data_IF_775763287686
#
_entry.id   IF_775763287686
#
_cell.length_a   1.000
_cell.length_b   1.000
_cell.length_c   1.000
_cell.angle_alpha   90.00
_cell.angle_beta   90.00
_cell.angle_gamma   90.00
#
_symmetry.space_group_name_H-M   'P 1'
#
loop_
_entity.id
_entity.type
_entity.pdbx_description
1 polymer ?
#
# COMPACT_ATOMS: atom_id res chain seq x y z
N UNK A 1 -2.34 14.64 -14.11
CA UNK A 1 -2.05 13.38 -14.14
C UNK A 1 -1.23 12.50 -12.81
N UNK A 2 -0.24 13.00 -12.79
CA UNK A 2 0.30 11.99 -11.39
C UNK A 2 -0.65 12.36 -10.15
N UNK A 3 -0.19 14.10 -9.61
CA UNK A 3 -0.57 14.43 -8.68
C UNK A 3 -1.76 14.16 -7.95
N UNK A 4 -2.99 14.12 -9.24
CA UNK A 4 -4.51 13.52 -9.26
C UNK A 4 -4.95 12.06 -8.60
N UNK A 5 -3.57 11.55 -9.23
CA UNK A 5 -3.95 10.09 -8.80
C UNK A 5 -3.31 9.96 -7.51
N UNK A 6 -2.51 10.36 -7.43
CA UNK A 6 -1.51 10.54 -5.33
C UNK A 6 -2.92 10.93 -4.92
N UNK A 7 -3.34 11.95 -4.87
CA UNK A 7 -4.76 12.48 -4.10
C UNK A 7 -5.74 11.28 -3.89
N UNK A 8 -6.17 11.17 -5.68
CA UNK A 8 -7.46 10.38 -5.38
C UNK A 8 -7.03 8.84 -4.48
N UNK A 9 -5.84 8.55 -4.37
CA UNK A 9 -5.21 7.36 -3.93
C UNK A 9 -5.40 7.19 -2.28
N UNK A 10 -4.53 9.09 -1.70
CA UNK A 10 -5.11 9.21 -0.22
C UNK A 10 -5.95 9.23 0.54
N UNK A 11 -6.94 10.27 -0.89
CA UNK A 11 -8.49 10.47 -0.70
C UNK A 11 -9.22 8.51 -0.08
N UNK A 12 -8.67 8.20 -0.89
CA UNK A 12 -9.28 6.10 -0.84
C UNK A 12 -8.83 6.01 0.41
N UNK A 13 -7.42 5.97 0.73
CA UNK A 13 -7.17 5.61 2.17
C UNK A 13 -7.76 6.01 3.35
N UNK A 14 -7.53 7.51 3.38
CA UNK A 14 -8.54 8.29 4.54
C UNK A 14 -10.08 8.19 4.55
N UNK A 15 -10.62 7.84 3.39
CA UNK A 15 -11.79 7.70 3.41
C UNK A 15 -12.14 5.84 4.29
N UNK A 16 -11.62 5.01 3.86
CA UNK A 16 -11.54 3.96 4.35
C UNK A 16 -11.54 3.75 6.02
N UNK A 17 -10.11 4.80 6.55
CA UNK A 17 -9.78 4.94 7.47
C UNK A 17 -10.74 5.47 8.73
N UNK A 18 -11.06 6.32 7.67
CA UNK A 18 -12.08 7.51 9.11
C UNK A 18 -13.24 7.43 8.58
N UNK A 19 -13.95 7.81 7.35
CA UNK A 19 -15.14 7.50 7.20
C UNK A 19 -15.93 6.33 6.95
N UNK A 20 -15.63 5.03 6.38
CA UNK A 20 -15.95 3.72 6.38
C UNK A 20 -17.01 3.61 5.39
N UNK A 21 -16.99 2.61 4.70
CA UNK A 21 -18.22 2.26 3.83
C UNK A 21 -19.90 2.79 4.08
N UNK A 22 -20.62 2.93 3.02
CA UNK A 22 -21.33 3.09 3.42
C UNK A 22 -22.45 1.50 3.70
N UNK A 23 -22.03 0.52 3.67
CA UNK A 23 -22.03 -0.66 4.31
C UNK A 23 -21.55 -1.50 5.37
N UNK A 24 -20.86 -0.36 6.40
CA UNK A 24 -20.25 -0.43 7.45
C UNK A 24 -21.48 -0.73 8.43
N UNK A 25 -21.54 -1.63 9.56
CA UNK A 25 -22.48 -1.76 10.29
C UNK A 25 -22.70 -0.23 11.71
N UNK A 26 -23.25 0.10 11.69
CA UNK A 26 -23.81 1.28 12.80
C UNK A 26 -23.01 1.43 13.85
N UNK A 27 -22.94 0.62 14.31
CA UNK A 27 -21.93 -0.12 15.44
C UNK A 27 -20.53 -0.15 15.80
N UNK A 28 -20.00 -0.11 14.24
CA UNK A 28 -18.95 -0.04 13.62
C UNK A 28 -18.29 1.63 13.38
N UNK A 29 -19.47 2.43 13.21
CA UNK A 29 -19.01 3.66 12.47
C UNK A 29 -18.39 4.68 13.79
N UNK A 30 -17.06 5.27 12.99
CA UNK A 30 -16.27 6.17 13.46
C UNK A 30 -16.41 7.23 13.60
N UNK A 31 -17.00 8.31 13.22
CA UNK A 31 -17.30 9.50 13.19
C UNK A 31 -18.50 9.39 13.82
N UNK A 32 -19.55 8.76 13.86
CA UNK A 32 -20.69 8.26 14.31
C UNK A 32 -20.48 7.92 16.06
N UNK A 33 -19.46 7.20 16.43
CA UNK A 33 -19.45 7.12 17.64
C UNK A 33 -17.95 8.11 18.37
N UNK A 34 -17.66 8.62 17.58
CA UNK A 34 -16.79 9.73 18.05
C UNK A 34 -17.67 10.97 18.32
N UNK A 35 -19.05 11.08 17.74
CA UNK A 35 -20.33 12.47 17.92
C UNK A 35 -20.72 11.58 19.31
N UNK A 36 -21.15 10.70 19.27
CA UNK A 36 -21.82 10.12 20.42
C UNK A 36 -20.75 10.16 21.97
N UNK A 37 -19.67 10.30 21.80
CA UNK A 37 -18.85 10.30 22.74
C UNK A 37 -18.83 11.68 23.11
N UNK A 38 -18.25 12.62 22.38
CA UNK A 38 -18.80 13.93 22.91
C UNK A 38 -19.58 14.75 22.74
N UNK A 39 -20.75 13.62 22.69
CA UNK A 39 -22.34 14.45 23.07
C UNK A 39 -22.31 13.70 24.41
N UNK A 40 -21.91 12.99 24.90
CA UNK A 40 -22.14 11.98 26.43
C UNK A 40 -21.03 13.00 27.44
N UNK A 41 -20.06 13.75 26.79
CA UNK A 41 -19.80 14.47 27.53
C UNK A 41 -19.83 15.59 27.78
N UNK A 42 -20.73 16.45 26.95
CA UNK A 42 -21.64 17.60 27.07
C UNK A 42 -22.77 17.66 27.36
N UNK A 43 -23.47 16.22 27.45
CA UNK A 43 -24.72 16.17 27.62
C UNK A 43 -25.58 17.07 28.82
N UNK A 44 -24.67 17.28 30.20
CA UNK A 44 -25.02 17.95 31.22
C UNK A 44 -25.62 19.21 31.21
N UNK A 45 -24.09 19.87 30.19
CA UNK A 45 -24.37 21.54 29.70
C UNK A 45 -25.00 21.53 28.88
N UNK A 46 -25.52 21.15 28.04
CA UNK A 46 -26.41 20.85 26.97
C UNK A 46 -28.07 20.89 27.42
N UNK A 47 -28.52 20.48 28.09
CA UNK A 47 -29.73 20.37 28.93
C UNK A 47 -29.75 22.13 30.15
N UNK A 48 -28.76 22.00 30.83
CA UNK A 48 -28.83 23.14 31.50
C UNK A 48 -29.17 24.34 30.61
N UNK A 49 -28.26 24.54 29.52
CA UNK A 49 -28.53 25.72 28.15
C UNK A 49 -29.55 25.71 27.37
N UNK A 50 -29.75 24.61 27.03
CA UNK A 50 -31.54 24.18 26.87
C UNK A 50 -32.79 24.65 27.15
N UNK A 51 -32.47 24.05 28.23
CA UNK A 51 -33.65 24.44 29.46
C UNK A 51 -33.87 26.33 29.96
N UNK A 52 -32.24 26.58 29.76
CA UNK A 52 -32.38 27.92 30.29
C UNK A 52 -32.71 29.66 28.44
N UNK A 53 -32.39 29.00 27.48
CA UNK A 53 -31.95 29.60 26.39
C UNK A 53 -33.00 28.91 25.75
N UNK A 54 -33.42 27.96 24.98
CA UNK A 54 -34.38 27.11 24.43
C UNK A 54 -33.54 27.10 23.12
N UNK A 55 -34.07 27.21 22.10
CA UNK A 55 -33.92 26.97 20.54
C UNK A 55 -33.45 28.73 20.47
N UNK A 56 -32.69 29.22 19.80
CA UNK A 56 -31.82 30.12 19.28
C UNK A 56 -33.25 30.92 18.61
N UNK A 57 -33.67 32.23 18.71
CA UNK A 57 -34.38 32.79 17.42
C UNK A 57 -33.86 33.23 16.29
N UNK A 58 -32.25 32.93 16.16
CA UNK A 58 -31.71 33.35 14.48
C UNK A 58 -31.27 32.18 14.05
N UNK A 59 -31.41 32.12 13.09
CA UNK A 59 -31.14 30.69 11.88
C UNK A 59 -31.91 29.76 11.47
N UNK A 60 -31.59 27.99 12.54
CA UNK A 60 -32.83 27.32 12.73
C UNK A 60 -33.56 27.13 13.49
N UNK A 61 -34.74 28.42 13.56
CA UNK A 61 -35.32 28.31 14.73
C UNK A 61 -36.23 27.47 15.18
N UNK A 62 -36.27 25.90 14.23
CA UNK A 62 -36.63 25.11 14.68
C UNK A 62 -36.23 23.70 14.87
N UNK A 63 -34.40 23.99 15.12
CA UNK A 63 -33.67 22.97 15.57
C UNK A 63 -33.27 23.14 17.04
N UNK A 64 -33.21 21.61 17.51
CA UNK A 64 -32.73 21.44 19.17
C UNK A 64 -31.33 20.41 18.71
N UNK A 65 -30.58 20.60 20.10
CA UNK A 65 -29.39 19.87 19.72
C UNK A 65 -29.11 18.43 18.84
N UNK A 66 -30.73 17.90 19.95
CA UNK A 66 -30.73 16.40 19.26
C UNK A 66 -30.66 16.50 17.82
N UNK A 67 -31.61 17.21 17.37
CA UNK A 67 -31.88 17.39 15.57
C UNK A 67 -30.55 17.41 15.16
N UNK A 68 -30.05 18.69 15.64
CA UNK A 68 -28.97 18.94 14.77
C UNK A 68 -27.75 17.71 14.87
N UNK A 69 -27.91 16.94 15.90
CA UNK A 69 -26.33 15.78 16.05
C UNK A 69 -27.36 14.54 15.22
N UNK A 70 -28.59 14.71 15.28
CA UNK A 70 -29.29 13.43 14.06
C UNK A 70 -29.17 13.63 12.77
N UNK A 71 -28.81 15.19 12.50
CA UNK A 71 -28.42 15.86 11.08
C UNK A 71 -27.06 15.55 10.78
N UNK A 72 -26.14 15.44 11.56
CA UNK A 72 -25.44 15.21 11.40
C UNK A 72 -24.63 13.87 10.65
N UNK A 73 -25.14 13.27 11.23
CA UNK A 73 -25.11 11.82 11.34
C UNK A 73 -25.53 11.57 9.79
N UNK A 74 -26.92 11.28 9.92
CA UNK A 74 -27.79 11.52 8.08
C UNK A 74 -28.10 11.82 7.09
N UNK A 75 -27.44 13.26 7.51
CA UNK A 75 -27.56 14.23 6.16
C UNK A 75 -25.88 14.54 5.94
N UNK A 76 -25.19 14.88 6.66
CA UNK A 76 -23.89 15.09 6.36
C UNK A 76 -22.96 13.94 6.14
N UNK A 77 -22.65 12.71 7.12
CA UNK A 77 -22.18 11.66 7.17
C UNK A 77 -22.10 10.41 6.09
N UNK A 78 -23.63 9.97 6.68
CA UNK A 78 -24.43 9.06 5.59
C UNK A 78 -24.13 9.28 4.05
N UNK A 79 -24.65 10.52 3.65
CA UNK A 79 -25.12 11.15 2.38
C UNK A 79 -23.72 11.26 1.58
N UNK A 80 -22.53 11.71 2.53
CA UNK A 80 -21.26 11.84 2.24
C UNK A 80 -20.24 10.54 1.79
N UNK A 81 -20.44 9.60 2.71
CA UNK A 81 -20.47 8.24 2.11
C UNK A 81 -20.80 7.56 0.89
N UNK A 82 -22.21 7.58 0.51
CA UNK A 82 -22.68 7.13 -0.64
C UNK A 82 -22.13 7.91 -1.77
N UNK A 83 -21.91 9.81 -1.72
CA UNK A 83 -20.87 10.72 -2.70
C UNK A 83 -19.62 9.87 -2.86
N UNK A 84 -19.06 9.61 -1.86
CA UNK A 84 -17.95 9.49 -2.12
C UNK A 84 -17.74 7.96 -2.40
N UNK A 85 -17.98 6.99 -2.07
CA UNK A 85 -18.20 5.42 -2.16
C UNK A 85 -18.76 4.82 -3.50
N UNK A 86 -19.98 5.60 -3.14
CA UNK A 86 -20.99 5.18 -4.71
C UNK A 86 -21.16 5.91 -6.14
N UNK A 87 -21.25 7.21 -5.75
CA UNK A 87 -21.02 8.40 -6.48
C UNK A 87 -19.67 8.58 -7.36
N UNK A 88 -18.53 8.53 -6.78
CA UNK A 88 -17.31 8.70 -6.76
C UNK A 88 -16.09 6.84 -6.96
N UNK A 89 -16.84 6.51 -6.31
CA UNK A 89 -16.23 4.81 -6.19
C UNK A 89 -16.43 4.16 -7.99
N UNK A 90 -16.22 3.03 -7.87
CA UNK A 90 -16.02 1.97 -8.62
C UNK A 90 -17.50 2.09 -9.89
N UNK A 91 -18.64 1.70 -8.99
CA UNK A 91 -19.74 1.87 -9.57
C UNK A 91 -20.41 3.06 -10.20
N UNK A 92 -19.97 4.67 -10.04
CA UNK A 92 -20.38 5.39 -10.20
C UNK A 92 -19.38 6.23 -11.43
N UNK A 93 -18.73 7.23 -10.98
CA UNK A 93 -18.04 8.05 -11.77
C UNK A 93 -16.90 7.97 -11.82
N UNK A 94 -16.07 6.92 -11.41
CA UNK A 94 -14.92 5.72 -11.09
C UNK A 94 -13.37 6.55 -10.85
N UNK A 95 -14.13 7.99 -10.27
CA UNK A 95 -12.74 8.98 -9.83
C UNK A 95 -11.95 8.40 -8.98
N UNK A 96 -12.72 8.28 -7.94
CA UNK A 96 -12.10 7.69 -6.29
C UNK A 96 -11.76 5.57 -6.83
N UNK A 97 -10.56 5.63 -7.25
CA UNK A 97 -9.93 4.05 -6.99
C UNK A 97 -10.68 3.45 -6.09
N UNK A 98 -10.33 1.93 -6.19
CA UNK A 98 -10.59 1.29 -5.44
C UNK A 98 -9.76 0.81 -4.34
N UNK A 99 -10.30 0.53 -3.15
CA UNK A 99 -9.60 -0.03 -1.97
C UNK A 99 -8.45 -0.14 -2.31
N UNK A 100 -7.15 0.53 -1.45
CA UNK A 100 -6.11 -0.40 -2.19
C UNK A 100 -5.61 -1.81 -1.55
N UNK A 101 -5.43 -2.83 -2.84
CA UNK A 101 -5.53 -4.16 -2.32
C UNK A 101 -4.24 -4.42 -3.13
N UNK A 102 -3.19 -5.12 -2.62
CA UNK A 102 -1.54 -5.86 -2.76
C UNK A 102 -0.92 -4.74 -3.44
N UNK A 103 -0.11 -3.60 -2.43
CA UNK A 103 0.52 -2.80 -2.63
C UNK A 103 2.31 -3.35 -2.64
N UNK A 104 2.10 -3.72 -4.15
CA UNK A 104 3.51 -4.27 -4.71
C UNK A 104 4.37 -3.14 -4.96
N UNK A 105 5.34 -2.96 -3.55
CA UNK A 105 6.46 -1.69 -3.48
C UNK A 105 7.66 -2.32 -3.12
N UNK A 106 8.81 -2.42 -4.16
CA UNK A 106 9.82 -3.03 -4.21
C UNK A 106 11.17 -1.69 -3.81
N UNK A 107 12.39 -2.34 -2.87
CA UNK A 107 13.27 -1.59 -3.04
C UNK A 107 14.10 -1.46 -4.60
N UNK A 108 14.55 -0.04 -5.04
CA UNK A 108 15.06 -0.03 -6.36
C UNK A 108 16.29 -0.03 -6.32
N UNK A 109 17.09 1.60 -6.89
CA UNK A 109 18.55 1.24 -6.49
C UNK A 109 18.89 2.25 -5.17
N UNK A 110 19.73 1.66 -4.60
CA UNK A 110 20.34 1.71 -3.00
C UNK A 110 21.51 2.48 -3.00
N UNK A 111 21.66 4.02 -3.19
CA UNK A 111 23.97 4.35 -3.01
C UNK A 111 24.18 4.72 -1.82
N UNK A 112 24.99 3.26 -1.27
CA UNK A 112 25.21 3.03 0.20
C UNK A 112 26.45 4.25 0.20
N UNK A 113 27.43 3.98 -0.79
CA UNK A 113 28.83 4.78 -1.16
C UNK A 113 28.53 5.90 -1.96
N UNK A 114 27.56 7.35 -1.83
CA UNK A 114 28.07 8.08 -2.62
C UNK A 114 29.48 8.79 -3.27
N UNK A 115 29.44 8.84 -4.55
CA UNK A 115 30.88 9.29 -4.99
C UNK A 115 31.48 10.36 -4.38
N UNK A 116 30.90 11.40 -3.68
CA UNK A 116 31.83 12.03 -3.02
C UNK A 116 32.09 11.82 -1.52
N UNK A 117 31.74 10.64 -1.30
CA UNK A 117 31.96 10.35 0.28
C UNK A 117 31.11 10.83 1.82
N UNK A 118 29.81 11.72 1.03
CA UNK A 118 29.55 12.28 1.93
C UNK A 118 27.91 11.05 2.33
N UNK A 119 27.93 10.93 3.09
CA UNK A 119 26.90 9.45 3.86
C UNK A 119 25.62 10.30 3.73
N UNK A 120 25.26 11.54 3.95
CA UNK A 120 24.42 12.28 3.83
C UNK A 120 23.64 12.18 2.56
N UNK A 121 24.27 12.05 1.58
CA UNK A 121 23.96 11.68 0.36
C UNK A 121 23.17 10.45 0.19
N UNK A 122 23.59 9.54 0.88
CA UNK A 122 22.52 7.82 0.85
C UNK A 122 21.24 8.28 0.51
N UNK A 123 20.88 7.26 -0.31
CA UNK A 123 19.43 7.30 -0.25
C UNK A 123 19.13 5.49 -0.43
N UNK A 124 17.51 5.27 -0.25
CA UNK A 124 16.77 3.80 -0.80
C UNK A 124 15.74 4.47 -1.52
N UNK A 125 15.88 3.94 -2.69
CA UNK A 125 14.43 4.08 -3.63
C UNK A 125 13.20 2.93 -3.39
N UNK A 126 11.99 3.66 -3.43
CA UNK A 126 11.22 2.57 -3.66
C UNK A 126 10.54 2.77 -4.88
N UNK A 127 10.10 1.77 -5.58
CA UNK A 127 9.69 1.94 -6.79
C UNK A 127 7.83 1.23 -6.44
N UNK A 128 6.86 1.52 -6.70
CA UNK A 128 5.66 1.05 -6.83
C UNK A 128 5.52 0.34 -8.52
N UNK A 129 5.16 -0.98 -8.02
CA UNK A 129 5.23 -1.43 -9.43
C UNK A 129 4.14 -1.85 -9.73
N UNK A 130 2.80 -1.00 -8.81
CA UNK A 130 1.36 -1.45 -9.34
C UNK A 130 1.15 -0.37 -10.69
N UNK A 131 0.19 -0.51 -11.69
CA UNK A 131 -0.21 0.44 -12.74
C UNK A 131 -1.29 1.67 -11.75
N UNK A 132 -1.71 1.61 -10.44
CA UNK A 132 -2.42 2.37 -10.07
C UNK A 132 -1.43 2.60 -8.62
N UNK A 133 -1.15 3.89 -8.46
CA UNK A 133 -0.89 4.81 -6.94
C UNK A 133 -0.56 3.76 -5.69
N UNK A 134 -0.13 3.68 -4.92
CA UNK A 134 -0.31 3.24 -3.85
C UNK A 134 0.09 4.54 -2.59
N UNK A 135 -0.81 3.99 -1.65
CA UNK A 135 -0.52 4.83 0.34
C UNK A 135 0.35 4.17 0.58
N UNK A 136 1.47 4.88 0.84
CA UNK A 136 2.57 4.28 1.98
C UNK A 136 2.66 4.91 3.13
N UNK A 137 1.17 5.92 3.45
CA UNK A 137 1.42 6.83 4.86
C UNK A 137 1.76 5.33 5.82
N UNK A 138 2.57 5.69 6.99
CA UNK A 138 2.38 4.82 8.32
C UNK A 138 3.10 3.75 7.83
N UNK A 139 3.60 3.11 6.49
CA UNK A 139 4.54 2.51 6.33
C UNK A 139 6.02 2.20 7.15
N UNK A 140 6.50 1.43 7.11
CA UNK A 140 8.44 1.67 8.27
C UNK A 140 9.33 1.17 7.22
N UNK A 141 10.76 1.71 7.25
CA UNK A 141 12.07 1.08 7.11
C UNK A 141 12.19 0.39 8.70
N UNK A 142 13.23 -0.47 8.54
CA UNK A 142 13.73 -1.30 9.82
C UNK A 142 15.14 -1.39 9.06
N UNK A 143 15.73 -2.02 10.31
CA UNK A 143 17.12 -2.72 9.54
C UNK A 143 18.65 -1.74 9.24
N UNK A 144 19.35 -1.63 8.05
CA UNK A 144 20.65 -0.35 8.38
C UNK A 144 19.84 1.32 8.34
N UNK A 145 18.76 1.00 8.15
CA UNK A 145 18.23 2.22 8.39
C UNK A 145 16.81 1.88 8.59
N UNK A 146 16.32 3.18 9.55
CA UNK A 146 14.83 3.40 10.01
C UNK A 146 13.92 4.61 9.90
N UNK A 147 12.96 4.54 9.64
CA UNK A 147 11.75 5.76 9.80
C UNK A 147 10.40 5.31 9.77
N UNK A 148 9.57 6.09 10.17
CA UNK A 148 8.11 5.90 10.11
C UNK A 148 8.16 7.04 8.79
N UNK A 149 7.25 6.00 7.99
CA UNK A 149 7.28 6.99 6.64
C UNK A 149 6.05 8.01 6.94
N UNK A 150 5.66 9.31 6.75
CA UNK A 150 5.01 10.39 6.75
C UNK A 150 3.68 10.18 6.71
N UNK A 151 2.55 10.57 7.00
CA UNK A 151 1.02 10.59 6.09
C UNK A 151 0.89 11.12 5.24
N UNK A 152 0.24 11.01 4.25
CA UNK A 152 0.45 11.71 2.90
C UNK A 152 1.02 11.35 2.06
N UNK A 153 2.16 10.09 1.86
CA UNK A 153 2.97 9.77 1.11
C UNK A 153 2.36 8.42 0.43
N UNK A 154 2.06 9.04 -1.11
CA UNK A 154 1.80 8.29 -1.98
C UNK A 154 3.05 7.99 -3.08
N UNK A 155 3.38 6.79 -3.79
CA UNK A 155 3.73 6.71 -5.01
C UNK A 155 3.05 6.15 -6.25
N UNK A 156 2.93 7.29 -7.52
CA UNK A 156 2.31 7.25 -8.29
C UNK A 156 2.58 5.79 -9.02
N UNK A 157 1.58 5.14 -10.04
CA UNK A 157 1.55 3.80 -10.55
C UNK A 157 2.98 3.82 -11.64
N UNK A 158 3.73 3.09 -11.44
CA UNK A 158 4.95 2.72 -11.98
C UNK A 158 5.96 3.72 -12.07
N UNK A 159 5.76 3.99 -10.73
CA UNK A 159 6.72 5.11 -10.54
C UNK A 159 7.87 5.20 -8.93
N UNK A 160 8.65 6.22 -8.70
CA UNK A 160 9.57 5.75 -7.64
C UNK A 160 9.57 6.84 -6.37
N UNK A 161 9.50 6.93 -5.37
CA UNK A 161 10.02 7.57 -4.06
C UNK A 161 11.57 7.08 -3.70
N UNK A 162 11.91 8.45 -3.08
CA UNK A 162 13.27 8.42 -2.70
C UNK A 162 13.40 8.71 -1.28
N UNK A 163 13.60 7.68 -0.16
CA UNK A 163 14.07 7.66 1.01
C UNK A 163 15.70 8.19 1.67
N UNK A 164 15.27 9.38 2.17
CA UNK A 164 16.82 10.26 2.26
C UNK A 164 17.22 10.34 3.33
N UNK A 165 18.57 10.80 3.83
CA UNK A 165 18.60 11.08 5.36
C UNK A 165 18.53 12.61 5.19
N UNK A 166 19.02 13.06 4.24
CA UNK A 166 19.25 14.73 4.18
C UNK A 166 18.22 14.95 2.64
N UNK A 167 17.71 15.51 3.24
CA UNK A 167 16.99 16.21 1.80
C UNK A 167 17.80 17.06 1.21
N UNK A 168 18.57 17.64 1.58
CA UNK A 168 19.08 19.41 1.18
C UNK A 168 20.30 18.37 0.55
N UNK A 169 21.59 17.67 1.04
CA UNK A 169 22.04 16.86 0.52
C UNK A 169 22.20 16.43 -1.01
N UNK A 170 21.20 15.78 -0.34
CA UNK A 170 20.72 14.65 -1.70
C UNK A 170 20.13 15.78 -3.11
N UNK A 171 19.47 16.45 -2.60
CA UNK A 171 19.15 17.79 -4.03
C UNK A 171 20.89 17.96 -4.62
N UNK A 172 21.60 18.27 -3.71
CA UNK A 172 23.41 18.97 -3.99
C UNK A 172 23.76 17.77 -4.45
N UNK A 173 23.52 16.19 -4.45
CA UNK A 173 24.31 15.28 -5.55
C UNK A 173 25.35 15.54 -6.40
N UNK A 174 26.43 15.07 -7.02
CA UNK A 174 26.54 15.34 -8.05
C UNK A 174 25.97 14.96 -9.20
N UNK A 175 25.76 13.48 -8.96
CA UNK A 175 25.43 12.66 -9.97
C UNK A 175 24.09 12.00 -9.73
N UNK A 176 23.13 11.76 -10.75
CA UNK A 176 21.46 11.09 -10.70
C UNK A 176 21.41 10.13 -9.54
N UNK A 177 20.58 10.07 -8.48
CA UNK A 177 19.29 10.78 -9.00
C UNK A 177 19.82 12.46 -7.99
N UNK A 178 19.24 13.07 -7.97
CA UNK A 178 19.53 14.56 -7.66
C UNK A 178 18.71 15.45 -7.80
N UNK A 179 18.68 16.91 -7.52
CA UNK A 179 18.14 17.73 -7.16
C UNK A 179 17.55 18.30 -9.09
N UNK A 180 16.41 19.08 -8.79
CA UNK A 180 15.86 19.48 -10.53
C UNK A 180 15.52 18.37 -11.55
N UNK A 181 15.23 16.88 -10.78
CA UNK A 181 14.57 15.78 -11.96
C UNK A 181 13.44 15.71 -11.33
N UNK A 182 12.11 16.24 -10.67
CA UNK A 182 11.14 16.38 -10.32
C UNK A 182 10.92 14.61 -9.57
N UNK A 183 11.90 15.11 -8.66
CA UNK A 183 11.85 13.31 -7.90
C UNK A 183 11.35 13.61 -6.59
N UNK A 184 10.36 12.38 -6.17
CA UNK A 184 9.57 12.33 -4.80
C UNK A 184 10.36 11.94 -3.68
N UNK A 185 10.51 13.00 -3.18
CA UNK A 185 11.66 13.09 -1.56
C UNK A 185 11.29 12.98 -0.85
N UNK A 186 11.73 11.89 0.29
CA UNK A 186 11.12 12.39 1.73
C UNK A 186 12.67 12.18 2.38
N UNK A 187 12.72 13.00 3.43
CA UNK A 187 13.94 13.13 4.61
C UNK A 187 13.58 12.63 5.49
N UNK A 188 15.09 12.04 6.13
CA UNK A 188 15.03 12.29 8.23
C UNK A 188 14.67 10.76 8.40
N UNK A 189 15.37 9.54 7.46
CA UNK A 189 15.75 8.32 8.17
C UNK A 189 16.97 8.39 8.92
N UNK A 190 16.86 7.45 9.94
CA UNK A 190 18.09 7.81 11.11
C UNK A 190 18.73 6.09 10.38
N UNK A 191 20.20 5.82 10.86
CA UNK A 191 21.38 4.65 10.65
C UNK A 191 21.65 5.39 9.14
N UNK A 192 22.69 4.43 8.53
CA UNK A 192 23.65 4.61 7.46
C UNK A 192 23.54 3.02 6.63
N UNK A 193 23.19 3.32 5.51
CA UNK A 193 22.76 2.02 4.83
C UNK A 193 24.31 1.51 4.94
N UNK A 194 24.68 0.09 5.64
CA UNK A 194 25.95 -0.71 5.22
C UNK A 194 25.33 -1.31 3.85
N UNK A 195 26.83 -1.84 3.32
CA UNK A 195 26.86 -3.11 2.30
C UNK A 195 26.82 -4.58 2.59
N UNK A 196 26.34 -4.73 3.75
CA UNK A 196 26.08 -6.06 4.76
C UNK A 196 24.77 -6.31 5.55
N UNK A 197 23.92 -5.16 5.82
CA UNK A 197 22.71 -4.92 6.57
C UNK A 197 21.74 -4.81 5.46
N UNK A 198 20.32 -5.90 5.90
CA UNK A 198 19.19 -5.39 5.41
C UNK A 198 18.63 -4.40 5.49
N UNK A 199 17.86 -3.77 4.39
CA UNK A 199 16.63 -3.02 4.69
C UNK A 199 15.37 -3.48 4.67
N UNK A 200 14.21 -3.76 5.37
CA UNK A 200 12.92 -4.10 5.14
C UNK A 200 11.70 -2.88 5.19
N UNK A 201 10.81 -3.06 4.37
CA UNK A 201 10.09 -2.30 4.22
C UNK A 201 8.92 -3.36 4.77
N UNK A 202 8.20 -2.57 5.73
CA UNK A 202 6.81 -2.67 6.42
C UNK A 202 5.79 -1.94 6.23
N UNK A 203 4.50 -2.32 5.98
CA UNK A 203 2.85 -1.69 5.95
C UNK A 203 2.80 -1.27 7.10
N UNK A 204 1.95 -0.46 7.10
CA UNK A 204 0.91 0.50 8.28
C UNK A 204 0.43 -0.94 9.28
N UNK A 205 0.05 -1.93 8.84
CA UNK A 205 -0.09 -3.24 9.69
C UNK A 205 1.12 -3.81 10.27
N UNK A 206 2.69 -3.77 9.99
CA UNK A 206 3.50 -4.31 9.96
C UNK A 206 3.43 -5.64 9.25
N UNK A 207 3.11 -5.79 8.51
CA UNK A 207 3.26 -6.69 7.67
C UNK A 207 4.74 -6.53 6.92
N UNK A 208 5.29 -7.63 6.31
CA UNK A 208 6.74 -7.37 5.51
C UNK A 208 6.38 -7.11 4.28
N UNK A 209 6.61 -6.27 3.65
CA UNK A 209 6.45 -5.63 2.39
C UNK A 209 7.48 -6.23 1.64
N UNK A 210 8.78 -5.29 1.38
CA UNK A 210 10.12 -6.29 0.74
C UNK A 210 11.30 -5.96 1.68
N UNK A 211 11.94 -6.80 1.19
CA UNK A 211 13.52 -6.87 1.82
C UNK A 211 14.70 -6.51 0.63
N UNK A 212 15.50 -5.54 0.93
CA UNK A 212 16.90 -5.60 -0.07
C UNK A 212 17.50 -6.60 -0.65
N UNK A 213 17.62 -6.56 -1.88
CA UNK A 213 18.08 -7.72 -2.29
C UNK A 213 17.12 -9.58 -2.52
N UNK A 214 16.13 -9.10 -1.79
CA UNK A 214 15.08 -10.31 -1.93
C UNK A 214 14.76 -10.24 -3.50
N UNK A 215 14.11 -11.73 -4.08
CA UNK A 215 13.40 -12.22 -5.34
C UNK A 215 12.12 -11.59 -4.77
N UNK A 216 11.47 -10.99 -6.09
CA UNK A 216 10.32 -10.11 -6.10
C UNK A 216 9.42 -10.96 -6.92
N UNK A 217 7.99 -11.50 -6.88
CA UNK A 217 7.10 -11.58 -7.91
C UNK A 217 5.72 -10.51 -7.75
N UNK A 218 5.40 -10.33 -8.96
CA UNK A 218 4.93 -8.80 -9.27
C UNK A 218 3.77 -9.64 -9.87
N UNK A 219 2.44 -10.26 -9.73
CA UNK A 219 1.71 -10.67 -10.13
C UNK A 219 0.54 -9.94 -11.20
N UNK A 220 0.05 -10.06 -12.52
CA UNK A 220 -0.70 -8.79 -12.41
C UNK A 220 -2.23 -9.70 -14.09
N UNK A 221 -3.11 -8.68 -14.02
CA UNK A 221 -4.06 -9.29 -14.90
C UNK A 221 -5.15 -10.73 -14.28
N UNK A 222 -5.00 -11.16 -13.18
CA UNK A 222 -5.42 -12.73 -12.76
C UNK A 222 -6.64 -12.81 -12.54
N UNK A 223 -7.57 -12.40 -13.95
CA UNK A 223 -9.00 -12.45 -13.97
C UNK A 223 -9.17 -13.94 -14.66
N UNK A 224 -10.46 -14.33 -14.06
CA UNK A 224 -10.47 -15.68 -14.73
C UNK A 224 -10.71 -15.73 -16.23
N UNK A 225 -10.35 -16.40 -16.94
CA UNK A 225 -10.68 -16.71 -18.55
C UNK A 225 -9.87 -15.73 -19.06
N UNK A 226 -8.64 -15.05 -18.18
CA UNK A 226 -8.03 -13.75 -19.13
C UNK A 226 -6.66 -14.52 -19.12
N UNK A 227 -5.62 -13.85 -19.77
CA UNK A 227 -4.23 -14.15 -19.55
C UNK A 227 -3.58 -13.38 -18.37
N UNK A 228 -3.27 -13.96 -17.69
CA UNK A 228 -2.37 -13.16 -16.51
C UNK A 228 -0.77 -13.39 -16.47
N UNK A 229 -0.14 -12.41 -16.37
CA UNK A 229 1.33 -13.00 -15.77
C UNK A 229 1.84 -12.61 -14.50
N UNK A 230 2.95 -12.91 -14.80
CA UNK A 230 3.97 -12.22 -13.60
C UNK A 230 5.34 -12.42 -13.63
N UNK A 231 5.70 -11.48 -13.14
CA UNK A 231 7.17 -11.08 -13.40
C UNK A 231 7.59 -11.07 -12.11
N UNK A 232 9.09 -11.52 -12.32
CA UNK A 232 9.64 -11.50 -11.25
C UNK A 232 10.91 -11.14 -11.44
N UNK A 233 11.27 -10.22 -10.13
CA UNK A 233 12.26 -8.65 -10.21
C UNK A 233 13.24 -9.51 -9.38
N UNK A 234 14.53 -8.88 -9.21
CA UNK A 234 15.68 -9.53 -8.54
C UNK A 234 16.44 -10.40 -8.66
N UNK A 235 15.79 -11.06 -9.69
CA UNK A 235 16.45 -12.79 -9.69
C UNK A 235 17.92 -12.75 -9.95
N UNK A 236 18.84 -13.44 -9.98
CA UNK A 236 20.51 -13.77 -10.33
C UNK A 236 20.43 -13.59 -11.82
N UNK A 237 20.97 -12.37 -12.54
CA UNK A 237 21.41 -12.35 -13.89
C UNK A 237 21.69 -13.49 -14.68
N UNK A 238 20.57 -14.24 -15.59
CA UNK A 238 20.77 -14.93 -16.31
C UNK A 238 20.85 -16.62 -15.92
N UNK A 239 20.09 -16.61 -14.26
CA UNK A 239 20.22 -17.84 -13.16
C UNK A 239 18.73 -18.04 -13.88
N UNK A 240 18.07 -19.10 -12.83
CA UNK A 240 17.38 -19.63 -13.39
C UNK A 240 16.13 -19.48 -11.93
N UNK A 241 14.75 -19.11 -12.51
CA UNK A 241 13.85 -19.30 -11.53
C UNK A 241 12.62 -19.87 -12.02
N UNK A 242 12.15 -20.53 -10.97
CA UNK A 242 10.77 -20.82 -10.92
C UNK A 242 9.62 -20.54 -10.21
N UNK A 243 8.46 -20.01 -10.58
CA UNK A 243 7.72 -19.73 -10.22
C UNK A 243 6.32 -21.04 -9.85
N UNK A 244 6.53 -20.79 -8.28
CA UNK A 244 5.45 -21.81 -7.93
C UNK A 244 3.81 -21.68 -7.26
N UNK A 245 2.90 -21.99 -7.14
CA UNK A 245 1.70 -21.38 -6.56
C UNK A 245 0.96 -22.77 -5.86
N UNK A 246 0.08 -22.09 -4.85
CA UNK A 246 -1.01 -22.82 -3.91
C UNK A 246 -2.56 -22.37 -4.65
N UNK A 247 -3.62 -23.15 -4.38
CA UNK A 247 -4.46 -22.68 -4.57
C UNK A 247 -5.19 -23.13 -2.63
N UNK A 248 -4.10 -23.78 -1.97
CA UNK A 248 -4.68 -24.43 -0.28
C UNK A 248 -4.34 -23.03 0.30
N UNK A 249 -3.59 -22.09 0.40
CA UNK A 249 -3.17 -20.90 1.10
C UNK A 249 -1.91 -21.11 1.02
N UNK A 250 -1.33 -19.82 2.23
CA UNK A 250 0.22 -19.83 2.87
C UNK A 250 0.08 -20.79 3.48
N UNK A 251 1.61 -21.29 4.03
CA UNK A 251 1.39 -22.89 4.79
C UNK A 251 2.84 -22.53 4.48
N UNK A 252 3.30 -24.38 4.71
CA UNK A 252 4.90 -24.27 5.06
C UNK A 252 5.06 -26.02 4.15
N UNK A 253 5.95 -25.69 3.24
CA UNK A 253 6.13 -27.08 2.34
C UNK A 253 7.29 -27.32 1.89
N UNK A 254 8.19 -27.83 2.75
CA UNK A 254 9.55 -28.11 3.09
C UNK A 254 10.54 -28.74 1.55
N UNK A 255 11.59 -27.94 0.77
CA UNK A 255 12.06 -28.21 -0.36
C UNK A 255 13.83 -28.02 0.07
N UNK A 256 14.40 -28.87 -1.08
CA UNK A 256 15.78 -28.81 -0.80
C UNK A 256 16.84 -27.85 -0.86
N UNK A 257 15.95 -26.72 -1.28
CA UNK A 257 16.29 -25.55 -1.26
C UNK A 257 16.13 -24.22 -0.13
N UNK A 258 14.98 -24.70 0.68
CA UNK A 258 14.62 -23.80 1.50
C UNK A 258 12.71 -24.07 1.51
N UNK A 259 12.27 -23.91 2.70
CA UNK A 259 11.05 -24.08 2.87
C UNK A 259 9.94 -22.92 2.47
N UNK A 260 9.19 -23.39 1.71
CA UNK A 260 8.22 -22.75 0.88
C UNK A 260 6.84 -22.40 1.79
N UNK A 261 6.58 -21.02 1.70
CA UNK A 261 5.51 -20.37 2.40
C UNK A 261 4.18 -20.59 1.50
N UNK A 262 4.19 -21.65 1.12
CA UNK A 262 2.81 -22.40 1.01
C UNK A 262 2.95 -23.64 0.93
N UNK A 263 1.46 -23.31 1.38
CA UNK A 263 0.43 -24.83 1.77
C UNK A 263 0.47 -25.99 0.59
N UNK A 264 0.90 -27.24 1.11
CA UNK A 264 0.42 -28.22 -0.06
C UNK A 264 -0.87 -28.10 -0.74
N UNK A 265 -1.21 -29.01 -1.91
CA UNK A 265 -0.51 -28.84 -3.12
C UNK A 265 0.13 -28.26 -3.65
N UNK A 266 1.44 -27.91 -3.57
CA UNK A 266 2.14 -26.39 -4.11
C UNK A 266 2.52 -27.20 -5.93
N UNK A 267 1.97 -26.37 -6.74
CA UNK A 267 1.97 -26.90 -8.41
C UNK A 267 3.51 -25.73 -8.78
N UNK A 268 3.88 -26.21 -10.08
CA UNK A 268 4.79 -25.30 -10.81
C UNK A 268 4.51 -24.75 -11.86
N UNK A 269 3.90 -23.33 -11.82
CA UNK A 269 3.48 -22.90 -12.72
C UNK A 269 4.77 -22.51 -14.27
N UNK A 270 5.75 -22.53 -13.53
CA UNK A 270 7.19 -22.56 -14.87
C UNK A 270 8.04 -22.33 -14.59
N UNK A 271 9.58 -22.65 -14.89
CA UNK A 271 10.80 -22.25 -14.56
C UNK A 271 10.99 -21.82 -15.79
N UNK A 272 11.95 -20.32 -15.72
CA UNK A 272 12.90 -19.49 -16.88
C UNK A 272 13.77 -18.90 -16.43
N UNK A 273 14.70 -18.54 -17.39
CA UNK A 273 15.94 -18.01 -17.11
C UNK A 273 15.46 -16.55 -16.99
N UNK A 274 16.42 -15.60 -15.86
CA UNK A 274 16.26 -14.20 -16.40
C UNK A 274 17.13 -13.71 -17.21
N UNK A 275 16.35 -12.47 -17.52
CA UNK A 275 17.51 -11.73 -18.31
C UNK A 275 18.92 -11.08 -17.36
N UNK A 276 19.40 -10.41 -18.31
CA UNK A 276 21.11 -9.64 -17.71
C UNK A 276 20.68 -9.03 -16.41
N UNK A 277 19.40 -8.41 -16.58
CA UNK A 277 19.08 -7.58 -15.56
C UNK A 277 18.54 -8.33 -14.06
N UNK A 278 18.27 -9.87 -14.28
CA UNK A 278 17.93 -10.44 -13.01
C UNK A 278 15.99 -10.43 -13.64
N UNK A 279 15.69 -10.01 -14.63
CA UNK A 279 14.22 -10.37 -14.47
C UNK A 279 13.54 -11.30 -15.25
N UNK A 280 12.27 -11.92 -14.62
CA UNK A 280 11.54 -12.86 -16.22
C UNK A 280 10.31 -12.43 -16.09
N UNK A 281 9.51 -12.71 -17.06
CA UNK A 281 7.99 -12.80 -16.84
C UNK A 281 7.24 -14.20 -17.43
N UNK A 282 6.73 -14.47 -16.88
CA UNK A 282 6.12 -15.97 -16.54
C UNK A 282 4.26 -15.19 -17.29
N UNK A 283 3.98 -15.92 -18.00
CA UNK A 283 2.53 -15.87 -18.41
C UNK A 283 1.29 -17.03 -18.67
N UNK A 284 0.55 -16.95 -18.55
CA UNK A 284 -0.78 -17.78 -18.27
C UNK A 284 -2.24 -17.62 -18.48
N UNK A 285 -2.88 -18.23 -19.56
CA UNK A 285 -4.25 -17.81 -19.43
C UNK A 285 -4.87 -18.87 -17.87
N UNK A 286 -5.75 -17.92 -17.21
CA UNK A 286 -6.17 -18.54 -16.06
C UNK A 286 -7.21 -19.20 -16.43
N UNK A 287 -7.92 -20.88 -16.06
CA UNK A 287 -9.41 -21.68 -16.19
C UNK A 287 -10.13 -20.27 -15.58
N UNK A 288 -11.62 -20.10 -16.71
CA UNK A 288 -12.58 -19.75 -16.34
C UNK A 288 -13.57 -20.49 -14.66
N UNK A 289 -13.10 -21.44 -14.67
CA UNK A 289 -13.06 -21.89 -12.94
C UNK A 289 -12.13 -21.45 -11.45
N UNK A 290 -11.30 -20.54 -12.42
CA UNK A 290 -11.22 -19.62 -10.84
C UNK A 290 -11.54 -18.44 -10.65
N UNK A 291 -12.63 -18.07 -11.17
CA UNK A 291 -13.17 -16.63 -10.13
C UNK A 291 -13.50 -17.40 -9.06
N UNK A 292 -13.70 -16.10 -8.06
CA UNK A 292 -13.72 -16.06 -6.84
C UNK A 292 -12.60 -17.10 -6.00
N UNK A 293 -12.02 -17.06 -6.39
CA UNK A 293 -10.45 -18.19 -5.82
C UNK A 293 -9.54 -17.23 -5.62
N UNK A 294 -8.66 -17.08 -4.36
CA UNK A 294 -7.68 -16.94 -4.13
C UNK A 294 -5.95 -17.86 -4.68
N UNK A 295 -5.29 -17.47 -5.29
CA UNK A 295 -4.20 -18.14 -5.57
C UNK A 295 -2.88 -17.77 -4.67
N UNK A 296 -2.11 -18.34 -4.28
CA UNK A 296 -0.75 -17.94 -3.29
C UNK A 296 0.53 -18.07 -4.69
N UNK A 297 1.20 -17.11 -4.45
CA UNK A 297 2.53 -17.51 -5.64
C UNK A 297 3.58 -17.33 -4.98
N UNK A 298 4.74 -17.97 -5.01
CA UNK A 298 5.97 -17.56 -4.59
C UNK A 298 7.19 -18.00 -5.81
N UNK A 299 8.21 -16.97 -5.55
CA UNK A 299 9.09 -17.16 -6.66
C UNK A 299 10.34 -18.25 -6.13
N UNK A 300 11.15 -18.69 -6.35
CA UNK A 300 12.33 -19.45 -6.34
C UNK A 300 13.58 -18.99 -7.34
N UNK A 301 14.60 -18.61 -6.74
CA UNK A 301 15.42 -18.19 -7.63
C UNK A 301 16.57 -19.30 -7.07
N UNK A 302 16.69 -20.69 -8.21
CA UNK A 302 17.61 -21.92 -8.22
C UNK A 302 18.86 -21.28 -8.33
N UNK A 303 19.33 -20.02 -8.37
CA UNK A 303 21.08 -19.86 -8.02
C UNK A 303 21.44 -19.41 -6.80
N UNK A 304 20.85 -18.60 -6.66
CA UNK A 304 20.75 -17.68 -5.03
C UNK A 304 20.20 -18.68 -3.77
N UNK A 305 19.32 -19.42 -4.51
CA UNK A 305 18.40 -20.18 -3.48
C UNK A 305 17.41 -19.59 -2.49
N UNK A 306 17.23 -18.03 -3.19
CA UNK A 306 16.08 -16.97 -2.20
C UNK A 306 14.85 -17.35 -2.74
N UNK A 307 14.06 -16.89 -2.12
CA UNK A 307 12.62 -16.79 -2.13
C UNK A 307 12.10 -15.78 -2.18
N UNK A 308 11.05 -15.23 -2.96
CA UNK A 308 10.27 -14.26 -3.04
C UNK A 308 9.45 -14.11 -1.35
N UNK A 309 8.79 -13.26 -1.20
CA UNK A 309 7.45 -13.38 -0.41
C UNK A 309 6.29 -14.23 -0.97
N UNK A 310 5.49 -14.60 -0.14
CA UNK A 310 4.24 -15.36 -0.60
C UNK A 310 3.32 -13.96 -1.06
N UNK A 311 2.61 -14.09 -2.43
CA UNK A 311 1.93 -13.18 -2.78
C UNK A 311 0.36 -13.80 -2.62
N UNK A 312 -0.26 -13.18 -2.11
CA UNK A 312 -2.00 -13.97 -2.26
C UNK A 312 -2.52 -12.98 -3.60
N UNK A 313 -3.38 -13.58 -4.77
CA UNK A 313 -4.19 -13.08 -5.80
C UNK A 313 -5.69 -13.64 -5.40
N UNK A 314 -5.86 -12.12 -5.51
CA UNK A 314 -7.76 -12.84 -5.72
C UNK A 314 -7.83 -13.04 -7.34
N UNK A 315 -8.71 -14.15 -7.29
CA UNK A 315 -8.89 -14.00 -9.22
C UNK A 315 -10.72 -13.53 -8.87
N UNK A 316 -10.81 -12.45 -9.52
CA UNK A 316 -12.17 -12.16 -9.65
C UNK A 316 -12.77 -13.06 -10.84
#
# INVERSE_FOLDING_TARGET
>A
PRIQEMFLRHLRTVMDDTLQSPQTPAGELKFEARVDELVAQCLPELQLDQAKWGIPDYGDTSMDYAQAVAILKSEYFAKRRIHLYETHGAAGSGLVPHAQEYPYVAFGEIDHSPVSGNQEEEYVQLVNLNDVAVDISGWSLDGGVSMEIPAGSVIAGQDSLYLVRSALDFRARALAPKGNMSLLVIGGYEGHISPSEDVHLFDKAGDLVATTGGLIAVPRNFVAGETASCSVLQGTPGGFVSLVYSLAGAGSTPTPWGDLGLAPPVQLAGQKRTDMTGQVEFVATLPAAMSGRSVWIQAVDMTSRDFSEVVEVAVP
#
